data_IF_983851008951
#
_entry.id   IF_983851008951
#
_cell.length_a   1.000
_cell.length_b   1.000
_cell.length_c   1.000
_cell.angle_alpha   90.00
_cell.angle_beta   90.00
_cell.angle_gamma   90.00
#
_symmetry.space_group_name_H-M   'P 1'
#
loop_
_entity.id
_entity.type
_entity.pdbx_description
1 polymer ?
#
# COMPACT_ATOMS: atom_id res chain seq x y z
N UNK A 1 5.33 -10.77 -14.41
CA UNK A 1 5.22 -9.35 -13.64
C UNK A 1 7.22 -9.40 -13.14
N UNK A 2 7.25 -8.41 -13.37
CA UNK A 2 8.65 -8.00 -12.59
C UNK A 2 8.76 -6.42 -12.08
N UNK A 3 7.32 -6.69 -11.18
CA UNK A 3 7.40 -5.42 -10.05
C UNK A 3 7.75 -3.71 -10.62
N UNK A 4 8.20 -2.64 -9.85
CA UNK A 4 7.80 -1.74 -10.19
C UNK A 4 8.77 -1.09 -11.14
N UNK A 5 10.28 -1.63 -10.73
CA UNK A 5 11.51 -0.89 -11.64
C UNK A 5 11.05 -0.70 -13.19
N UNK A 6 10.84 -1.69 -13.46
CA UNK A 6 10.96 -2.33 -15.31
C UNK A 6 9.95 -1.25 -15.58
N UNK A 7 8.31 -1.43 -14.67
CA UNK A 7 7.37 -1.16 -15.48
C UNK A 7 7.67 0.63 -15.30
N UNK A 8 7.93 1.00 -14.73
CA UNK A 8 8.45 2.75 -14.59
C UNK A 8 9.76 3.07 -15.30
N UNK A 9 10.59 2.20 -15.53
CA UNK A 9 11.58 2.30 -16.77
C UNK A 9 10.64 2.39 -18.15
N UNK A 10 10.06 1.36 -18.71
CA UNK A 10 9.32 1.33 -19.97
C UNK A 10 8.20 2.82 -20.04
N UNK A 11 7.12 2.69 -19.09
CA UNK A 11 6.62 3.64 -18.90
C UNK A 11 7.13 5.04 -19.43
N UNK A 12 8.01 5.28 -19.12
CA UNK A 12 9.43 6.31 -18.76
C UNK A 12 9.88 7.05 -20.34
N UNK A 13 10.12 5.85 -21.06
CA UNK A 13 10.73 5.74 -22.45
C UNK A 13 9.67 5.85 -23.34
N UNK A 14 8.58 5.48 -23.22
CA UNK A 14 7.24 5.92 -23.98
C UNK A 14 6.65 7.21 -23.82
N UNK A 15 6.38 8.02 -22.49
CA UNK A 15 6.14 9.15 -22.45
C UNK A 15 7.48 9.70 -23.10
N UNK A 16 8.55 9.41 -22.48
CA UNK A 16 9.49 10.51 -23.20
C UNK A 16 9.61 10.56 -25.12
N UNK A 17 8.84 9.55 -25.60
CA UNK A 17 8.59 9.86 -26.94
C UNK A 17 7.85 10.62 -27.68
N UNK A 18 6.73 10.91 -26.65
CA UNK A 18 5.03 11.95 -27.08
C UNK A 18 5.98 13.24 -26.23
N UNK A 19 6.51 13.71 -25.18
CA UNK A 19 6.87 14.45 -24.18
C UNK A 19 8.19 14.39 -23.56
N UNK A 20 9.09 14.71 -24.82
CA UNK A 20 10.91 14.98 -24.23
C UNK A 20 11.37 16.02 -22.90
N UNK A 21 10.45 16.52 -22.35
CA UNK A 21 10.30 17.22 -21.04
C UNK A 21 9.16 16.88 -20.15
N UNK A 22 8.79 15.90 -20.35
CA UNK A 22 7.46 15.74 -19.41
C UNK A 22 8.19 15.51 -17.52
N UNK A 23 7.11 16.18 -16.37
CA UNK A 23 7.08 16.04 -15.20
C UNK A 23 5.82 14.77 -15.26
N UNK A 24 6.52 13.92 -14.39
CA UNK A 24 5.95 12.70 -14.13
C UNK A 24 5.38 12.50 -12.48
N UNK A 25 4.69 12.15 -12.41
CA UNK A 25 3.90 11.14 -10.96
C UNK A 25 3.73 9.76 -11.26
N UNK A 26 4.62 9.18 -10.00
CA UNK A 26 3.93 7.54 -10.01
C UNK A 26 3.59 7.41 -8.73
N UNK A 27 2.18 7.11 -8.93
CA UNK A 27 1.41 6.52 -7.66
C UNK A 27 0.97 5.43 -7.61
N UNK A 28 0.65 4.19 -6.34
CA UNK A 28 -0.51 3.25 -6.17
C UNK A 28 -1.40 3.81 -6.34
N UNK A 29 -2.31 3.06 -7.32
CA UNK A 29 -3.60 2.68 -7.36
C UNK A 29 -5.03 2.49 -5.98
N UNK A 30 -4.12 2.48 -5.04
CA UNK A 30 -4.86 1.69 -4.21
C UNK A 30 -4.94 2.23 -2.95
N UNK A 31 -3.84 3.29 -2.72
CA UNK A 31 -3.97 4.55 -1.66
C UNK A 31 -5.05 5.40 -1.43
N UNK A 32 -5.38 5.37 -0.33
CA UNK A 32 -6.25 6.38 0.52
C UNK A 32 -6.01 7.49 0.53
N UNK A 33 -6.29 8.70 0.20
CA UNK A 33 -6.18 9.96 0.75
C UNK A 33 -7.13 10.88 1.20
N UNK A 34 -7.34 11.41 1.84
CA UNK A 34 -8.61 11.97 2.80
C UNK A 34 -8.78 13.26 2.90
N UNK A 35 -7.45 14.04 2.40
CA UNK A 35 -7.30 15.57 2.14
C UNK A 35 -6.89 15.67 0.82
N UNK A 36 -8.09 15.94 -0.21
CA UNK A 36 -7.26 15.81 -1.12
C UNK A 36 -7.02 17.13 -1.92
N UNK A 37 -7.51 18.56 -1.11
CA UNK A 37 -7.09 19.49 -1.81
C UNK A 37 -5.85 19.81 -1.19
N UNK A 38 -4.91 19.49 0.24
CA UNK A 38 -3.90 19.37 0.11
C UNK A 38 -2.59 18.27 -0.46
N UNK A 39 -3.60 17.20 -0.91
CA UNK A 39 -2.61 16.89 -1.44
C UNK A 39 -2.60 17.46 -3.19
N UNK A 40 -3.38 17.90 -4.12
CA UNK A 40 -3.05 18.72 -4.82
C UNK A 40 -2.05 19.68 -4.84
N UNK A 41 -2.37 20.41 -3.93
CA UNK A 41 -1.55 21.07 -3.58
C UNK A 41 0.48 21.06 -3.40
N UNK A 42 0.19 19.63 -2.70
CA UNK A 42 1.93 18.95 -2.60
C UNK A 42 2.34 18.70 -3.98
N UNK A 43 1.62 18.02 -4.82
CA UNK A 43 1.80 17.50 -5.74
C UNK A 43 2.05 18.92 -6.94
N UNK A 44 1.39 20.03 -6.54
CA UNK A 44 1.56 21.07 -7.68
C UNK A 44 3.55 21.57 -7.01
N UNK A 45 3.21 21.97 -6.25
CA UNK A 45 4.57 21.89 -5.57
C UNK A 45 5.66 21.30 -6.09
N UNK A 46 5.46 20.14 -5.75
CA UNK A 46 6.66 18.68 -6.42
C UNK A 46 6.82 18.90 -7.69
N UNK A 47 5.67 18.91 -8.36
CA UNK A 47 5.94 19.27 -10.07
C UNK A 47 6.95 20.27 -10.58
N UNK A 48 6.53 21.57 -9.52
CA UNK A 48 7.19 22.98 -9.96
C UNK A 48 9.07 22.73 -9.52
N UNK A 49 9.03 21.73 -7.91
CA UNK A 49 10.43 21.74 -7.89
C UNK A 49 11.18 20.50 -9.28
N UNK A 50 10.51 19.41 -8.90
CA UNK A 50 11.20 18.31 -10.09
C UNK A 50 11.10 19.15 -11.72
N UNK A 51 10.39 20.34 -11.92
CA UNK A 51 10.99 21.00 -13.20
C UNK A 51 12.18 21.49 -13.60
N UNK A 52 12.86 22.34 -12.38
CA UNK A 52 13.20 23.09 -12.18
C UNK A 52 14.65 22.28 -11.56
N UNK A 53 14.87 21.68 -11.40
CA UNK A 53 16.07 20.78 -10.50
C UNK A 53 15.94 19.07 -10.96
N UNK A 54 17.29 18.71 -11.66
CA UNK A 54 17.37 17.33 -11.51
C UNK A 54 17.00 16.70 -10.71
N UNK A 55 16.16 16.54 -9.50
CA UNK A 55 16.35 15.71 -8.21
C UNK A 55 14.92 14.75 -8.54
N UNK A 56 15.00 13.83 -7.57
CA UNK A 56 13.83 12.41 -7.97
C UNK A 56 13.01 12.98 -6.39
N UNK A 57 11.91 13.14 -6.13
CA UNK A 57 11.22 13.38 -5.13
C UNK A 57 10.27 12.45 -4.50
N UNK A 58 10.32 11.96 -3.23
CA UNK A 58 8.94 11.32 -2.58
C UNK A 58 8.09 12.49 -1.85
N UNK A 59 7.27 11.80 -1.19
CA UNK A 59 5.92 12.59 -0.30
C UNK A 59 6.17 11.25 1.20
N UNK A 60 6.94 12.41 1.52
CA UNK A 60 6.92 11.65 3.09
C UNK A 60 5.80 12.23 3.82
N UNK A 61 5.31 10.95 5.12
CA UNK A 61 4.20 10.74 5.92
C UNK A 61 4.62 10.54 7.21
N UNK A 62 4.32 11.30 8.42
CA UNK A 62 5.00 11.72 9.55
C UNK A 62 3.87 10.06 9.89
N UNK A 63 4.82 9.20 10.78
CA UNK A 63 4.55 8.27 11.47
C UNK A 63 4.02 8.27 12.62
N UNK A 64 2.88 7.99 12.52
CA UNK A 64 2.41 7.57 14.34
C UNK A 64 2.25 6.62 14.58
N UNK A 65 3.13 5.66 14.47
CA UNK A 65 3.01 3.51 14.67
C UNK A 65 4.31 3.29 14.41
N UNK A 66 4.69 2.12 14.47
CA UNK A 66 5.70 1.41 14.33
C UNK A 66 5.22 0.31 13.26
N UNK A 67 5.14 0.84 12.43
CA UNK A 67 4.91 0.13 11.01
C UNK A 67 5.98 -0.83 10.24
N UNK A 68 5.85 -1.66 10.26
CA UNK A 68 7.07 -2.92 9.12
C UNK A 68 6.84 -3.02 8.08
N UNK A 69 5.91 -2.91 7.44
CA UNK A 69 4.89 -2.81 6.03
C UNK A 69 5.59 -1.74 5.00
N UNK A 70 5.76 -0.79 5.76
CA UNK A 70 6.34 0.65 4.98
C UNK A 70 8.00 1.36 4.69
N UNK A 71 8.20 1.36 4.01
CA UNK A 71 9.10 2.62 3.90
C UNK A 71 9.95 3.52 4.49
N UNK A 72 11.10 3.59 5.22
CA UNK A 72 11.44 5.13 6.30
C UNK A 72 12.20 5.55 5.47
N UNK A 73 12.21 6.70 5.40
CA UNK A 73 12.63 7.70 5.09
C UNK A 73 13.41 8.79 6.00
N UNK A 74 14.91 8.55 6.27
CA UNK A 74 15.65 9.64 7.40
C UNK A 74 15.91 11.00 6.09
N UNK A 75 15.21 12.36 6.78
CA UNK A 75 15.75 13.13 6.27
C UNK A 75 17.31 13.59 6.47
N UNK A 76 18.19 14.62 5.99
CA UNK A 76 18.96 15.39 5.90
C UNK A 76 18.59 16.82 6.60
N UNK A 77 19.67 17.33 7.04
CA UNK A 77 19.65 19.32 7.21
C UNK A 77 19.72 19.64 6.23
N UNK A 78 20.22 19.32 4.81
CA UNK A 78 20.63 19.78 3.72
C UNK A 78 19.14 19.86 3.06
N UNK A 79 18.23 21.12 2.99
CA UNK A 79 17.03 21.18 1.70
C UNK A 79 17.04 22.53 0.90
N UNK A 80 16.21 22.11 0.07
CA UNK A 80 15.51 23.12 -0.86
C UNK A 80 14.23 23.54 -0.50
N UNK A 81 14.02 25.14 -0.24
CA UNK A 81 12.83 25.30 0.40
C UNK A 81 11.99 24.43 1.80
N UNK A 82 11.24 23.77 0.99
CA UNK A 82 10.35 22.81 1.74
C UNK A 82 10.85 21.46 1.23
N UNK A 83 11.81 21.10 0.60
CA UNK A 83 11.42 20.28 0.10
C UNK A 83 13.68 19.50 0.88
N UNK A 84 13.25 18.69 1.78
CA UNK A 84 14.13 17.75 2.42
C UNK A 84 15.37 16.70 1.49
N UNK A 85 16.66 16.77 1.88
CA UNK A 85 17.54 15.72 1.18
C UNK A 85 17.22 14.54 1.77
N UNK A 86 17.23 13.31 1.41
CA UNK A 86 17.28 11.92 1.87
C UNK A 86 18.50 11.25 1.95
N UNK A 87 18.74 11.29 3.11
CA UNK A 87 19.75 10.99 4.20
C UNK A 87 19.91 9.46 3.90
N UNK A 88 18.94 8.36 4.27
CA UNK A 88 18.67 7.23 4.02
C UNK A 88 17.37 6.51 3.64
N UNK A 89 17.18 5.79 2.69
CA UNK A 89 15.89 4.85 2.82
C UNK A 89 15.94 3.76 3.09
N UNK A 90 15.07 3.35 3.90
CA UNK A 90 15.07 1.75 4.16
C UNK A 90 13.34 1.26 4.05
N UNK A 91 13.72 0.32 3.55
CA UNK A 91 12.61 -0.25 3.02
C UNK A 91 12.27 -1.70 4.01
N UNK A 92 10.95 -2.17 4.49
CA UNK A 92 10.11 -2.51 5.47
C UNK A 92 11.37 -3.37 6.71
N UNK A 93 11.42 -1.99 7.42
CA UNK A 93 12.27 -2.29 8.47
C UNK A 93 11.95 -3.29 9.47
N UNK A 94 12.50 -4.06 10.31
CA UNK A 94 12.06 -5.29 11.86
C UNK A 94 11.38 -4.09 12.57
N UNK A 95 10.73 -4.73 13.33
CA UNK A 95 9.97 -3.81 14.18
C UNK A 95 10.68 -2.84 15.44
N UNK A 96 11.89 -3.46 15.74
CA UNK A 96 12.60 -2.60 16.87
C UNK A 96 13.26 -1.94 16.04
N UNK A 97 13.61 -1.58 14.94
CA UNK A 97 14.18 -0.59 13.76
C UNK A 97 12.68 0.48 13.89
N UNK A 98 11.87 0.13 13.54
CA UNK A 98 10.34 0.96 13.53
C UNK A 98 10.42 1.74 14.87
N UNK A 99 10.74 0.95 15.60
CA UNK A 99 9.92 1.60 16.87
C UNK A 99 11.00 2.75 17.26
N UNK A 100 12.64 2.96 17.06
CA UNK A 100 13.45 3.70 17.00
C UNK A 100 13.31 4.78 16.12
N UNK A 101 12.87 4.40 15.02
CA UNK A 101 12.44 5.72 13.43
C UNK A 101 11.76 6.37 14.13
N UNK A 102 10.30 5.90 14.57
CA UNK A 102 9.33 6.60 15.24
C UNK A 102 9.85 7.64 16.31
N UNK A 103 10.27 6.85 17.46
CA UNK A 103 10.72 7.99 18.77
C UNK A 103 11.94 8.75 17.65
N UNK A 104 12.83 8.63 16.96
CA UNK A 104 13.80 9.64 17.14
C UNK A 104 13.03 11.11 16.04
N UNK A 105 11.81 10.56 16.20
CA UNK A 105 11.10 11.73 15.11
C UNK A 105 12.04 12.31 13.85
N UNK A 106 12.97 11.97 13.13
CA UNK A 106 13.90 11.96 12.00
C UNK A 106 13.33 11.21 10.83
N UNK A 107 12.48 10.16 10.86
CA UNK A 107 12.25 9.40 9.84
C UNK A 107 10.78 9.55 9.39
N UNK A 108 10.28 9.16 8.27
CA UNK A 108 9.21 9.92 7.52
C UNK A 108 8.78 8.24 6.83
N UNK A 109 7.40 8.20 6.67
CA UNK A 109 7.12 6.71 5.76
C UNK A 109 6.82 7.22 4.32
N UNK A 110 7.42 6.58 3.61
CA UNK A 110 7.08 6.60 2.75
C UNK A 110 6.09 6.53 1.30
N UNK A 111 5.80 7.40 1.21
CA UNK A 111 4.12 6.74 0.45
C UNK A 111 3.93 5.96 -0.49
N UNK A 112 5.62 5.72 -1.44
CA UNK A 112 5.17 5.10 -2.81
C UNK A 112 4.75 6.11 -3.56
N UNK A 113 4.40 7.79 -3.45
CA UNK A 113 3.95 8.52 -4.11
C UNK A 113 5.22 9.34 -4.90
N UNK A 114 5.67 9.63 -5.99
CA UNK A 114 7.16 9.59 -6.77
C UNK A 114 6.72 11.13 -7.59
N UNK A 115 7.60 11.56 -7.67
CA UNK A 115 7.37 12.73 -8.79
C UNK A 115 9.49 13.13 -9.00
N UNK A 116 9.19 13.11 -10.78
CA UNK A 116 10.55 13.58 -11.46
C UNK A 116 10.05 14.24 -12.58
N UNK A 117 11.37 15.01 -13.39
CA UNK A 117 11.08 14.79 -14.59
C UNK A 117 12.11 13.91 -15.20
N UNK A 118 11.38 13.38 -16.81
CA UNK A 118 11.51 12.27 -17.18
C UNK A 118 12.94 12.39 -17.57
N UNK A 119 13.84 13.01 -17.84
CA UNK A 119 14.98 13.22 -18.38
C UNK A 119 15.72 12.46 -16.81
N UNK A 120 15.42 13.00 -15.97
CA UNK A 120 16.12 12.67 -14.69
C UNK A 120 15.81 11.14 -14.21
N UNK A 121 14.83 10.73 -14.23
CA UNK A 121 14.64 9.26 -14.15
C UNK A 121 15.24 8.60 -15.05
N UNK A 122 15.35 8.91 -16.35
CA UNK A 122 15.77 7.78 -17.54
C UNK A 122 17.22 7.71 -17.49
N UNK A 123 18.14 8.76 -16.92
CA UNK A 123 19.73 9.23 -16.39
C UNK A 123 19.98 8.17 -14.83
N UNK A 124 19.15 8.29 -14.40
CA UNK A 124 18.96 7.67 -12.60
C UNK A 124 18.88 5.60 -13.29
N UNK A 125 18.09 5.51 -14.02
CA UNK A 125 18.08 4.13 -14.98
C UNK A 125 19.13 3.89 -15.80
N UNK A 126 19.82 4.63 -16.35
CA UNK A 126 20.99 4.23 -17.13
C UNK A 126 22.53 4.60 -16.12
N UNK A 127 22.55 5.15 -14.99
CA UNK A 127 23.55 4.89 -14.33
C UNK A 127 23.52 3.92 -13.15
N UNK A 128 22.36 3.55 -12.79
CA UNK A 128 21.91 2.75 -11.75
C UNK A 128 21.27 0.74 -11.95
N UNK A 129 20.76 1.12 -13.37
CA UNK A 129 20.31 -0.04 -13.87
C UNK A 129 20.19 -0.27 -15.02
N UNK A 130 22.09 -0.06 -15.76
CA UNK A 130 22.05 -0.15 -16.98
C UNK A 130 21.10 -1.77 -17.76
N UNK A 131 20.92 -2.96 -17.43
CA UNK A 131 20.59 -3.83 -17.68
C UNK A 131 18.88 -3.85 -18.23
N UNK A 132 18.58 -2.87 -17.20
CA UNK A 132 17.26 -2.53 -17.84
C UNK A 132 16.79 -1.55 -18.83
N UNK A 133 17.52 -0.54 -19.01
CA UNK A 133 17.70 -0.10 -20.17
C UNK A 133 18.10 -0.70 -21.36
N UNK A 134 19.00 -1.18 -21.58
CA UNK A 134 19.49 -2.12 -22.07
C UNK A 134 18.48 -2.89 -22.84
N UNK A 135 17.50 -3.48 -22.38
CA UNK A 135 16.01 -4.53 -22.38
C UNK A 135 14.83 -3.56 -22.51
N UNK A 136 14.60 -1.97 -22.54
CA UNK A 136 13.79 -1.54 -22.90
C UNK A 136 13.84 -0.26 -23.54
N UNK A 137 14.71 0.35 -24.04
CA UNK A 137 15.28 1.47 -24.95
C UNK A 137 14.55 1.68 -25.77
N UNK A 138 14.90 0.36 -26.58
CA UNK A 138 15.00 0.28 -28.26
C UNK A 138 13.46 -0.11 -28.81
N UNK A 139 12.62 -0.57 -27.97
CA UNK A 139 11.56 -1.08 -28.74
C UNK A 139 11.36 -2.55 -28.81
N UNK A 140 12.78 -3.09 -28.06
CA UNK A 140 12.45 -4.73 -28.20
C UNK A 140 11.94 -4.81 -25.96
N UNK A 141 10.56 -4.56 -26.52
CA UNK A 141 9.85 -5.51 -24.82
C UNK A 141 10.18 -6.47 -24.62
N UNK A 142 11.55 -7.00 -24.22
CA UNK A 142 11.93 -8.26 -23.36
C UNK A 142 11.56 -7.77 -21.86
N UNK A 143 10.61 -7.53 -21.68
CA UNK A 143 10.13 -7.36 -19.84
C UNK A 143 10.25 -8.76 -19.21
N UNK A 144 10.44 -9.61 -19.98
CA UNK A 144 10.38 -10.69 -18.93
C UNK A 144 11.59 -11.01 -18.81
N UNK A 145 12.78 -10.71 -18.72
CA UNK A 145 13.87 -10.88 -18.82
C UNK A 145 14.60 -9.58 -17.87
N UNK A 146 14.09 -8.50 -17.66
CA UNK A 146 14.22 -7.50 -16.68
C UNK A 146 14.12 -8.25 -14.91
N UNK A 147 15.10 -7.38 -14.36
CA UNK A 147 15.48 -7.86 -12.76
C UNK A 147 13.88 -7.74 -12.01
N UNK A 148 13.84 -8.97 -11.15
CA UNK A 148 12.37 -8.30 -10.58
C UNK A 148 12.64 -7.74 -9.23
N UNK A 149 12.62 -6.75 -9.46
CA UNK A 149 12.33 -5.48 -8.41
C UNK A 149 11.95 -4.15 -8.10
N UNK A 150 11.93 -3.46 -6.70
CA UNK A 150 10.79 -2.54 -7.16
C UNK A 150 11.68 -0.87 -7.38
N UNK A 151 10.78 -0.13 -7.44
CA UNK A 151 11.69 1.30 -7.70
C UNK A 151 12.36 1.69 -6.62
N UNK A 152 12.09 1.77 -5.02
CA UNK A 152 12.61 2.20 -4.13
C UNK A 152 14.04 0.86 -4.13
N UNK A 153 14.22 -0.03 -3.83
CA UNK A 153 15.18 -1.07 -3.85
C UNK A 153 16.14 -0.50 -5.62
N UNK A 154 15.57 -0.54 -6.55
CA UNK A 154 16.21 -0.66 -7.79
C UNK A 154 16.92 1.09 -7.82
N UNK A 155 16.05 1.83 -7.42
CA UNK A 155 16.69 3.69 -8.08
C UNK A 155 16.62 3.99 -6.18
N UNK A 156 15.31 4.64 -5.80
CA UNK A 156 15.56 5.38 -4.73
C UNK A 156 16.25 4.84 -3.49
N UNK A 157 16.87 3.58 -2.97
CA UNK A 157 17.99 3.80 -2.17
C UNK A 157 19.23 3.85 -2.22
N UNK A 158 19.76 4.10 -4.02
CA UNK A 158 20.89 4.27 -4.65
C UNK A 158 21.04 5.09 -4.80
N UNK A 159 20.32 6.57 -5.58
CA UNK A 159 20.26 7.90 -6.28
C UNK A 159 20.80 9.15 -5.31
N UNK A 160 21.51 9.39 -5.05
CA UNK A 160 21.89 10.54 -4.77
C UNK A 160 21.77 11.88 -4.29
N UNK A 161 20.64 12.10 -5.60
CA UNK A 161 19.79 13.39 -5.92
C UNK A 161 18.46 13.14 -5.24
N UNK A 162 17.77 12.41 -4.40
CA UNK A 162 16.56 12.10 -3.75
C UNK A 162 16.17 13.06 -2.83
N UNK A 163 14.94 13.90 -3.10
CA UNK A 163 14.46 14.75 -1.89
C UNK A 163 13.22 14.18 -1.74
N UNK A 164 12.58 14.60 -0.36
CA UNK A 164 11.21 14.24 -0.07
C UNK A 164 11.21 15.97 0.54
N UNK A 165 8.91 15.64 0.22
CA UNK A 165 8.58 16.75 0.75
C UNK A 165 7.65 15.93 2.02
N UNK A 166 7.59 16.83 2.78
CA UNK A 166 6.77 16.47 4.21
C UNK A 166 5.41 16.61 4.13
N UNK A 167 4.61 15.59 4.07
CA UNK A 167 2.85 15.73 3.74
C UNK A 167 1.93 15.87 4.84
N UNK A 168 1.22 16.19 4.97
CA UNK A 168 -0.13 15.47 5.66
C UNK A 168 -1.23 15.59 5.03
N UNK A 169 -2.03 15.05 4.50
CA UNK A 169 -2.99 14.99 4.04
C UNK A 169 -4.03 13.48 4.07
N UNK A 170 -3.25 12.96 4.83
CA UNK A 170 -4.37 11.80 5.04
C UNK A 170 -4.14 10.16 4.31
N UNK A 171 -2.97 10.13 4.17
CA UNK A 171 -2.49 9.03 3.62
C UNK A 171 -2.60 7.67 4.37
N UNK A 172 -3.03 6.69 3.86
CA UNK A 172 -2.81 5.43 4.09
C UNK A 172 -3.21 4.46 2.82
N UNK A 173 -2.12 3.05 3.10
CA UNK A 173 -1.99 2.12 1.66
C UNK A 173 -3.16 1.25 1.61
N UNK A 174 -4.24 1.49 2.94
CA UNK A 174 -4.61 0.27 3.22
C UNK A 174 -4.42 -1.25 2.77
N UNK A 175 -3.03 -1.31 3.05
CA UNK A 175 -2.46 -3.06 2.34
C UNK A 175 -2.18 -3.80 3.48
N UNK A 176 -2.38 -3.24 5.16
CA UNK A 176 -2.76 -4.13 6.32
C UNK A 176 -4.23 -3.61 7.00
N UNK A 177 -4.36 -4.36 7.92
CA UNK A 177 -5.89 -4.39 8.79
C UNK A 177 -5.60 -2.83 9.78
N UNK A 178 -3.99 -2.98 10.28
CA UNK A 178 -4.12 -1.63 10.90
C UNK A 178 -4.22 -0.33 10.19
N UNK A 179 -3.82 -0.58 9.21
CA UNK A 179 -4.01 1.10 8.03
C UNK A 179 -5.29 1.45 8.14
N UNK A 180 -6.42 0.16 7.44
CA UNK A 180 -8.26 0.02 7.18
C UNK A 180 -8.74 0.49 8.78
N UNK A 181 -8.15 -0.57 10.14
CA UNK A 181 -8.37 0.44 11.22
C UNK A 181 -8.23 1.47 11.49
N UNK A 182 -7.15 2.40 11.23
CA UNK A 182 -6.74 3.56 11.54
C UNK A 182 -7.93 4.77 10.79
N UNK A 183 -8.15 4.50 9.53
CA UNK A 183 -8.79 5.71 8.67
C UNK A 183 -10.29 5.37 8.77
N UNK A 184 -10.57 4.08 9.61
CA UNK A 184 -12.19 4.20 9.34
C UNK A 184 -13.04 4.59 10.72
N UNK A 185 -14.42 4.76 10.49
CA UNK A 185 -14.84 5.68 11.40
C UNK A 185 -15.31 4.32 12.58
N UNK A 186 -15.57 5.10 14.06
CA UNK A 186 -15.21 4.47 15.01
C UNK A 186 -16.37 3.86 16.17
N UNK A 187 -16.73 3.53 16.65
CA UNK A 187 -17.74 3.34 17.31
C UNK A 187 -17.29 4.03 19.20
N UNK A 188 -18.04 4.29 20.05
CA UNK A 188 -17.68 4.77 21.05
C UNK A 188 -16.76 4.07 22.16
N UNK A 189 -16.82 2.51 21.37
CA UNK A 189 -15.57 1.43 22.31
C UNK A 189 -14.42 1.32 20.83
N UNK A 190 -14.38 2.58 20.43
CA UNK A 190 -13.17 2.01 19.48
C UNK A 190 -13.17 0.99 18.35
N UNK A 191 -14.56 0.25 18.64
CA UNK A 191 -14.73 -1.01 16.95
C UNK A 191 -14.78 -0.04 16.21
N UNK A 192 -14.36 -1.10 15.00
CA UNK A 192 -14.71 -0.71 13.48
C UNK A 192 -15.60 -1.79 12.89
N UNK A 193 -16.68 -1.15 12.18
CA UNK A 193 -17.21 -2.37 11.86
C UNK A 193 -17.77 -2.21 10.00
N UNK A 194 -17.52 -3.19 9.17
CA UNK A 194 -17.59 -3.19 7.71
C UNK A 194 -18.66 -3.87 7.12
N UNK A 195 -19.27 -3.07 6.17
CA UNK A 195 -20.59 -4.31 5.21
C UNK A 195 -21.62 -4.54 6.30
N UNK A 196 -21.39 -5.64 6.36
CA UNK A 196 -22.76 -6.32 7.28
C UNK A 196 -23.07 -5.63 8.47
N UNK A 197 -24.32 -6.58 9.36
CA UNK A 197 -24.84 -5.93 10.43
C UNK A 197 -23.96 -6.47 11.58
N UNK A 198 -23.35 -5.68 12.93
CA UNK A 198 -22.63 -6.29 13.62
C UNK A 198 -23.38 -6.14 15.25
N UNK A 199 -23.63 -6.54 16.10
CA UNK A 199 -23.81 -6.13 17.24
C UNK A 199 -22.58 -6.78 18.51
N UNK A 200 -22.51 -5.75 19.06
CA UNK A 200 -21.25 -5.88 19.77
C UNK A 200 -21.52 -5.87 21.27
N UNK A 201 -21.34 -6.73 22.14
CA UNK A 201 -21.50 -6.53 23.78
C UNK A 201 -20.54 -6.42 24.52
N UNK A 202 -19.94 -5.66 25.19
CA UNK A 202 -18.38 -5.38 25.75
C UNK A 202 -17.52 -5.57 25.06
N UNK A 203 -17.42 -4.95 24.01
CA UNK A 203 -16.79 -5.22 22.72
C UNK A 203 -15.87 -4.11 22.69
N UNK A 204 -14.38 -4.26 22.80
CA UNK A 204 -13.54 -2.96 22.38
C UNK A 204 -12.48 -3.01 21.80
N UNK A 205 -11.75 -1.84 20.55
CA UNK A 205 -10.70 -2.29 19.77
C UNK A 205 -10.78 -3.20 19.04
N UNK A 206 -12.23 -3.40 18.48
CA UNK A 206 -12.48 -4.85 17.03
C UNK A 206 -12.37 -3.98 16.03
N UNK A 207 -12.02 -5.03 14.76
CA UNK A 207 -12.52 -4.62 13.51
C UNK A 207 -13.38 -5.74 13.01
N UNK A 208 -14.37 -5.85 12.84
CA UNK A 208 -15.25 -6.54 12.48
C UNK A 208 -15.61 -6.85 11.08
N UNK A 209 -15.78 -7.46 9.65
CA UNK A 209 -15.95 -7.38 8.57
C UNK A 209 -16.85 -8.57 8.18
N UNK A 210 -18.34 -8.60 7.76
CA UNK A 210 -18.98 -9.24 7.44
C UNK A 210 -19.63 -9.07 6.23
N UNK A 211 -20.00 -10.04 4.98
CA UNK A 211 -20.73 -9.79 4.03
C UNK A 211 -21.97 -9.28 4.09
N UNK A 212 -22.42 -8.04 3.17
CA UNK A 212 -24.01 -7.90 3.46
C UNK A 212 -24.84 -8.81 3.32
N UNK A 213 -25.97 -8.44 4.50
CA UNK A 213 -26.88 -9.45 4.76
C UNK A 213 -26.89 -10.27 6.07
N UNK A 214 -25.34 -10.28 6.16
CA UNK A 214 -25.07 -11.08 7.28
C UNK A 214 -24.73 -10.64 8.86
N UNK A 215 -25.14 -11.37 10.01
CA UNK A 215 -24.84 -10.33 11.06
C UNK A 215 -24.20 -11.15 12.05
N UNK A 216 -23.00 -10.42 12.46
CA UNK A 216 -22.03 -10.83 13.60
C UNK A 216 -22.58 -10.44 14.89
N UNK A 217 -22.70 -11.52 15.85
CA UNK A 217 -23.07 -11.10 17.02
C UNK A 217 -21.83 -11.34 17.97
N UNK A 218 -21.37 -10.74 18.74
CA UNK A 218 -19.99 -10.63 19.51
C UNK A 218 -19.98 -10.18 20.65
N UNK A 219 -19.44 -11.03 21.66
CA UNK A 219 -19.64 -10.71 23.18
C UNK A 219 -17.85 -10.69 24.26
N UNK A 220 -18.02 -9.75 25.00
CA UNK A 220 -16.62 -9.77 25.26
C UNK A 220 -15.24 -10.16 24.50
N UNK A 221 -15.22 -9.43 24.14
CA UNK A 221 -13.89 -9.04 22.68
C UNK A 221 -12.94 -7.84 22.58
N UNK A 222 -11.81 -8.07 23.02
CA UNK A 222 -10.99 -7.01 22.62
C UNK A 222 -9.98 -7.02 21.89
N UNK A 223 -9.54 -6.22 21.13
CA UNK A 223 -8.40 -5.89 20.12
C UNK A 223 -8.55 -7.37 19.04
N UNK A 224 -9.78 -7.29 18.44
CA UNK A 224 -10.11 -8.37 17.52
C UNK A 224 -9.78 -8.46 16.12
N UNK A 225 -9.63 -8.85 15.62
CA UNK A 225 -9.85 -9.09 13.99
C UNK A 225 -10.90 -9.91 13.89
N UNK A 226 -12.07 -9.54 13.63
CA UNK A 226 -13.35 -10.91 12.82
C UNK A 226 -13.93 -10.32 11.03
N UNK A 227 -13.17 -11.17 10.40
CA UNK A 227 -13.67 -11.14 9.17
C UNK A 227 -14.01 -12.46 8.66
N UNK A 228 -15.50 -12.11 8.08
CA UNK A 228 -15.93 -13.20 7.08
C UNK A 228 -16.04 -13.29 5.85
N UNK A 229 -15.97 -14.41 4.92
CA UNK A 229 -17.04 -14.67 3.73
C UNK A 229 -17.69 -15.64 3.80
N UNK A 230 -17.96 -15.60 2.40
CA UNK A 230 -19.25 -16.95 2.79
C UNK A 230 -19.17 -18.23 3.03
N UNK A 231 -17.67 -18.51 3.15
CA UNK A 231 -17.29 -19.88 3.48
C UNK A 231 -15.95 -19.49 4.65
N UNK A 232 -15.57 -18.74 5.26
CA UNK A 232 -14.68 -19.17 5.66
C UNK A 232 -14.96 -17.57 7.20
N UNK A 233 -14.66 -18.41 7.98
CA UNK A 233 -14.30 -16.87 9.18
C UNK A 233 -13.15 -16.61 9.82
N UNK A 234 -12.48 -15.51 10.02
CA UNK A 234 -11.51 -15.90 10.44
C UNK A 234 -11.59 -14.90 11.87
N UNK A 235 -11.33 -15.41 12.99
CA UNK A 235 -11.17 -14.62 14.42
C UNK A 235 -9.30 -14.67 14.66
N UNK A 236 -9.24 -13.29 15.05
CA UNK A 236 -7.67 -13.37 15.67
C UNK A 236 -7.22 -11.95 16.31
N UNK A 237 -5.75 -12.39 17.26
CA UNK A 237 -6.00 -11.21 18.02
C UNK A 237 -5.16 -10.03 16.91
N UNK A 238 -6.03 -8.45 16.99
CA UNK A 238 -5.29 -7.48 16.22
C UNK A 238 -4.06 -6.85 16.70
N UNK A 239 -4.16 -6.98 17.41
CA UNK A 239 -2.79 -5.99 18.09
C UNK A 239 -1.63 -6.84 18.49
N UNK A 240 -1.55 -7.64 19.05
CA UNK A 240 -0.71 -8.68 18.90
C UNK A 240 0.09 -9.26 17.54
N UNK A 241 1.65 -8.63 17.73
CA UNK A 241 2.38 -9.46 16.68
C UNK A 241 2.01 -11.18 15.81
N UNK A 242 1.67 -11.04 14.67
CA UNK A 242 1.46 -12.32 14.49
C UNK A 242 3.45 -12.69 14.21
N UNK A 243 3.43 -13.73 15.15
CA UNK A 243 5.20 -14.21 15.39
C UNK A 243 3.88 -15.66 14.79
N UNK A 244 2.81 -16.04 15.08
CA UNK A 244 2.00 -17.20 14.10
C UNK A 244 0.45 -16.49 14.16
N UNK A 245 1.01 -16.60 12.77
CA UNK A 245 -1.25 -16.62 12.37
C UNK A 245 -1.75 -17.78 12.71
N UNK A 246 -2.46 -17.92 13.96
CA UNK A 246 -3.25 -19.23 13.87
C UNK A 246 -4.52 -18.75 13.49
N UNK A 247 -3.89 -19.28 12.63
CA UNK A 247 -6.08 -19.18 11.65
C UNK A 247 -6.47 -20.47 11.68
N UNK A 248 -7.33 -20.67 12.62
CA UNK A 248 -8.20 -20.90 12.88
C UNK A 248 -9.33 -20.69 12.28
N UNK A 249 -9.55 -21.53 10.77
CA UNK A 249 -10.02 -22.26 9.89
C UNK A 249 -11.52 -23.04 10.59
N UNK A 250 -12.42 -22.56 10.74
CA UNK A 250 -13.44 -23.47 10.97
C UNK A 250 -13.80 -24.03 9.62
N UNK A 251 -13.45 -25.15 8.80
CA UNK A 251 -14.28 -25.54 7.97
C UNK A 251 -15.42 -25.55 8.45
N UNK A 252 -16.69 -25.17 7.99
CA UNK A 252 -18.10 -25.68 8.17
C UNK A 252 -17.97 -26.43 6.98
N UNK A 253 -17.28 -27.69 6.48
CA UNK A 253 -17.22 -28.80 5.07
C UNK A 253 -19.34 -28.42 5.02
N UNK A 254 -20.07 -28.09 4.51
CA UNK A 254 -20.76 -28.52 3.84
C UNK A 254 -20.66 -29.30 2.36
N UNK A 255 -20.38 -30.90 2.80
CA UNK A 255 -19.82 -32.03 1.46
C UNK A 255 -20.41 -32.21 0.73
N UNK A 256 -20.60 -31.55 -0.56
CA UNK A 256 -21.34 -31.62 -1.71
C UNK A 256 -19.96 -31.92 -2.35
N UNK A 257 -19.31 -33.39 -2.07
CA UNK A 257 -18.26 -34.19 -3.13
C UNK A 257 -18.81 -34.92 -4.24
N UNK A 258 -19.33 -34.09 -5.51
CA UNK A 258 -19.03 -35.19 -6.55
C UNK A 258 -18.04 -35.48 -7.14
N UNK A 259 -17.57 -37.26 -6.46
CA UNK A 259 -16.16 -37.36 -7.11
C UNK A 259 -16.28 -37.60 -8.91
N UNK A 260 -15.26 -37.17 -9.38
CA UNK A 260 -14.45 -38.09 -10.76
C UNK A 260 -14.05 -36.00 -11.47
N UNK A 261 -13.19 -35.87 -11.31
CA UNK A 261 -11.77 -35.52 -12.11
C UNK A 261 -10.72 -34.99 -10.76
N UNK A 262 -10.14 -36.03 -10.65
CA UNK A 262 -8.71 -35.68 -9.42
C UNK A 262 -7.98 -36.47 -9.69
N UNK A 263 -7.49 -37.17 -10.91
CA UNK A 263 -6.63 -38.25 -10.36
C UNK A 263 -5.14 -36.90 -10.84
N UNK A 264 -4.09 -36.58 -10.30
CA UNK A 264 -3.01 -36.07 -10.39
C UNK A 264 -2.44 -35.11 -9.37
N UNK A 265 -3.16 -34.34 -8.43
CA UNK A 265 -2.64 -33.40 -7.99
C UNK A 265 -2.10 -33.81 -6.76
N UNK A 266 -0.84 -33.10 -6.03
CA UNK A 266 -0.37 -33.56 -4.61
C UNK A 266 -2.06 -32.79 -3.63
N UNK A 267 -2.59 -33.45 -3.51
CA UNK A 267 -4.12 -32.74 -2.18
C UNK A 267 -3.16 -31.72 -1.19
N UNK A 268 -2.02 -31.60 -0.34
CA UNK A 268 -1.31 -30.68 0.12
C UNK A 268 -1.29 -29.84 -0.71
N UNK A 269 -0.75 -29.89 -1.74
CA UNK A 269 -0.22 -28.16 -2.62
C UNK A 269 -1.67 -27.68 -2.93
N UNK A 270 -3.10 -28.52 -3.83
CA UNK A 270 -4.12 -27.89 -4.11
C UNK A 270 -4.64 -27.16 -3.20
N UNK A 271 -4.73 -27.82 -2.13
CA UNK A 271 -5.43 -27.08 -0.43
C UNK A 271 -4.86 -26.17 -0.34
N UNK A 272 -3.50 -26.10 0.02
CA UNK A 272 -2.61 -25.09 0.05
C UNK A 272 -2.85 -23.59 -0.81
N UNK A 273 -3.06 -23.74 -1.81
CA UNK A 273 -3.02 -22.70 -2.96
C UNK A 273 -5.07 -22.44 -2.77
N UNK A 274 -5.92 -22.96 -2.87
CA UNK A 274 -7.27 -22.26 -3.21
C UNK A 274 -7.28 -22.10 -1.56
N UNK A 275 -6.70 -22.22 -0.07
CA UNK A 275 -6.61 -21.49 0.96
C UNK A 275 -6.11 -20.20 0.61
N UNK A 276 -5.28 -20.10 -0.05
CA UNK A 276 -4.08 -19.14 0.04
C UNK A 276 -4.53 -18.15 -0.73
N UNK A 277 -6.00 -18.38 -1.98
CA UNK A 277 -6.28 -17.37 -2.48
C UNK A 277 -8.07 -16.66 -2.00
N UNK A 278 -8.68 -17.99 -1.21
CA UNK A 278 -9.82 -17.27 -0.36
C UNK A 278 -9.05 -16.49 0.79
N UNK A 279 -7.77 -16.81 1.54
CA UNK A 279 -7.39 -15.77 1.91
C UNK A 279 -6.91 -14.08 1.79
N UNK A 280 -6.22 -14.25 0.96
CA UNK A 280 -6.38 -13.09 -0.19
C UNK A 280 -7.68 -12.23 -0.72
N UNK A 281 -8.48 -12.79 -1.31
CA UNK A 281 -9.79 -12.15 -1.22
C UNK A 281 -10.32 -11.92 0.24
N UNK A 282 -10.19 -12.58 1.38
CA UNK A 282 -10.86 -12.45 2.59
C UNK A 282 -9.54 -11.24 3.27
N UNK A 283 -8.54 -10.69 2.37
CA UNK A 283 -7.85 -9.57 3.43
C UNK A 283 -7.82 -8.54 2.05
N UNK A 284 -8.19 -8.81 1.07
CA UNK A 284 -8.21 -7.45 0.20
C UNK A 284 -9.59 -7.10 -0.37
N UNK A 285 -10.50 -7.88 -0.28
CA UNK A 285 -11.95 -7.51 -1.21
C UNK A 285 -12.40 -6.40 -0.03
N UNK A 286 -12.53 -6.79 1.27
CA UNK A 286 -13.31 -5.59 1.97
C UNK A 286 -12.84 -4.16 1.51
N UNK A 287 -11.35 -4.35 1.83
CA UNK A 287 -10.24 -3.07 1.21
C UNK A 287 -10.84 -2.10 0.21
N UNK A 288 -10.98 -2.88 -1.23
CA UNK A 288 -11.30 -2.49 -1.90
C UNK A 288 -12.77 -2.19 -2.37
N UNK A 289 -13.35 -2.53 -1.68
CA UNK A 289 -14.79 -2.23 -1.41
C UNK A 289 -15.39 -0.99 -0.67
N UNK A 290 -14.35 -0.52 0.76
CA UNK A 290 -13.87 0.42 1.04
C UNK A 290 -13.42 1.64 0.56
N UNK A 291 -12.71 1.59 -0.23
CA UNK A 291 -12.22 2.35 -1.48
C UNK A 291 -13.30 2.64 -2.06
N UNK A 292 -13.90 1.85 -2.77
CA UNK A 292 -15.19 2.21 -3.43
C UNK A 292 -16.11 2.66 -3.34
N UNK A 293 -16.43 2.29 -2.03
CA UNK A 293 -17.67 3.37 -1.02
C UNK A 293 -17.68 4.25 -1.10
N UNK A 294 -16.50 4.40 -0.20
CA UNK A 294 -15.53 6.26 -0.42
C UNK A 294 -15.89 7.16 -1.67
N UNK A 295 -15.18 6.33 -2.67
CA UNK A 295 -15.35 7.06 -3.97
C UNK A 295 -16.53 7.52 -4.21
N UNK A 296 -17.50 6.45 -4.14
CA UNK A 296 -19.13 6.50 -4.05
C UNK A 296 -19.90 7.44 -3.22
N UNK A 297 -19.66 8.02 -1.93
CA UNK A 297 -19.63 8.89 -1.28
C UNK A 297 -19.57 10.08 -1.75
N UNK A 298 -18.30 10.05 -2.03
CA UNK A 298 -17.66 11.55 -2.59
C UNK A 298 -17.80 12.09 -3.57
N UNK A 299 -18.57 11.19 -4.62
CA UNK A 299 -18.90 11.59 -5.85
C UNK A 299 -20.57 11.94 -5.30
N UNK A 300 -21.55 11.65 -4.78
CA UNK A 300 -22.25 11.75 -4.08
C UNK A 300 -22.53 13.48 -3.20
N UNK A 301 -21.40 13.33 -2.97
CA UNK A 301 -21.17 14.76 -2.06
C UNK A 301 -21.11 16.22 -3.50
N UNK A 302 -20.46 15.60 -4.21
CA UNK A 302 -20.15 16.50 -5.37
C UNK A 302 -21.79 17.19 -6.00
N UNK A 303 -22.49 15.57 -6.17
CA UNK A 303 -24.18 15.77 -7.12
C UNK A 303 -24.44 16.91 -6.13
N UNK A 304 -24.42 16.92 -4.91
CA UNK A 304 -25.41 17.86 -3.64
C UNK A 304 -24.64 19.04 -3.11
N UNK A 305 -23.77 19.53 -4.01
CA UNK A 305 -23.23 20.99 -4.07
C UNK A 305 -23.24 21.73 -5.55
N UNK A 306 -23.56 21.17 -6.19
CA UNK A 306 -24.03 21.95 -7.96
C UNK A 306 -25.75 21.95 -7.63
#
# INVERSE_FOLDING_TARGET
RRSTAPCIAWASYHIKKINPNANVIVAPSDHLILKEEEFKEAIIKGLEFVSHSPQLLTLGIKPNRPETGYGYIQIDEEKQGDFFKVKTFIEKPQLEFAKVFVESGEFYWNSGIFLWNINTIINAFNEIMPEVCSKLSEGEEDFASCPNISIDYGIMEKANNVFVQLCDFGWADLGTWSSLYDVSPKDVNENVAINGNSLLYNCKQNVVVVPEGKLAVLQDLEGYLVAATDNVLLVCKFFQKPDVLIVICVQVAVTACTSNALQGVNDNEFRCRMFHQELLDLLFQPVLECVRHNCKMQRRRRILQL
#
